data_IF_988498657197
#
_entry.id   IF_988498657197
#
_cell.length_a   1.000
_cell.length_b   1.000
_cell.length_c   1.000
_cell.angle_alpha   90.00
_cell.angle_beta   90.00
_cell.angle_gamma   90.00
#
_symmetry.space_group_name_H-M   'P 1'
#
loop_
_entity.id
_entity.type
_entity.pdbx_description
1 polymer ?
#
# COMPACT_ATOMS: atom_id res chain seq x y z
N UNK A 1 20.02 -6.73 -25.59
CA UNK A 1 19.89 -5.47 -25.05
C UNK A 1 20.03 -5.61 -23.62
N UNK A 2 20.98 -4.52 -23.17
CA UNK A 2 21.51 -4.72 -21.48
C UNK A 2 20.17 -5.02 -20.47
N UNK A 3 18.96 -4.84 -20.79
CA UNK A 3 17.71 -5.23 -19.86
C UNK A 3 17.09 -6.05 -20.59
N UNK A 4 17.65 -6.93 -21.30
CA UNK A 4 16.49 -8.30 -21.83
C UNK A 4 16.09 -9.20 -20.31
N UNK A 5 17.18 -9.14 -19.13
CA UNK A 5 16.62 -9.44 -18.07
C UNK A 5 15.47 -9.02 -17.22
N UNK A 6 15.10 -7.99 -17.91
CA UNK A 6 13.68 -7.32 -17.12
C UNK A 6 12.18 -8.14 -17.97
N UNK A 7 12.48 -8.28 -18.74
CA UNK A 7 11.29 -9.06 -19.83
C UNK A 7 11.37 -10.65 -19.76
N UNK A 8 12.07 -11.11 -19.17
CA UNK A 8 12.02 -12.50 -18.74
C UNK A 8 12.22 -12.44 -17.50
N UNK A 9 12.53 -11.99 -16.76
CA UNK A 9 11.98 -12.45 -14.74
C UNK A 9 11.02 -11.41 -14.68
N UNK A 10 10.08 -10.57 -15.24
CA UNK A 10 9.05 -10.01 -14.49
C UNK A 10 7.88 -10.10 -15.53
N UNK A 11 7.08 -10.64 -15.04
CA UNK A 11 6.04 -10.95 -15.52
C UNK A 11 4.51 -9.73 -15.49
N UNK A 12 3.50 -9.70 -16.55
CA UNK A 12 2.72 -8.88 -16.73
C UNK A 12 1.17 -10.17 -16.51
N UNK A 13 0.24 -9.63 -16.23
CA UNK A 13 -1.28 -10.68 -16.08
C UNK A 13 -2.32 -9.86 -16.96
N UNK A 14 -2.75 -10.76 -17.75
CA UNK A 14 -3.86 -10.78 -18.68
C UNK A 14 -5.24 -11.67 -18.63
N UNK A 15 -6.41 -11.12 -18.30
CA UNK A 15 -7.78 -11.85 -18.03
C UNK A 15 -8.13 -12.55 -19.38
N UNK A 16 -7.94 -13.90 -19.25
CA UNK A 16 -8.09 -14.85 -20.36
C UNK A 16 -9.41 -15.56 -20.30
N UNK A 17 -10.30 -15.49 -19.51
CA UNK A 17 -11.24 -16.54 -19.33
C UNK A 17 -12.18 -15.38 -18.93
N UNK A 18 -13.65 -15.33 -19.40
CA UNK A 18 -14.36 -14.13 -18.64
C UNK A 18 -15.41 -15.81 -18.00
N UNK A 19 -15.56 -14.92 -16.70
CA UNK A 19 -16.01 -15.87 -15.40
C UNK A 19 -17.04 -14.59 -14.82
N UNK A 20 -18.48 -15.34 -14.99
CA UNK A 20 -19.40 -13.97 -14.51
C UNK A 20 -19.56 -13.39 -13.07
N UNK A 21 -19.23 -11.83 -13.15
CA UNK A 21 -19.35 -11.76 -11.28
C UNK A 21 -20.78 -11.47 -11.31
N UNK A 22 -21.16 -10.71 -10.38
CA UNK A 22 -22.67 -10.55 -9.49
C UNK A 22 -23.33 -9.81 -10.33
N UNK A 23 -22.64 -9.00 -11.73
CA UNK A 23 -23.29 -8.26 -12.57
C UNK A 23 -22.87 -8.87 -13.54
N UNK A 24 -23.84 -9.57 -14.50
CA UNK A 24 -23.70 -10.39 -15.51
C UNK A 24 -23.02 -9.40 -16.83
N UNK A 25 -23.20 -8.29 -16.85
CA UNK A 25 -22.25 -7.10 -17.76
C UNK A 25 -20.66 -7.38 -17.65
N UNK A 26 -20.31 -8.25 -16.62
CA UNK A 26 -18.69 -7.82 -15.96
C UNK A 26 -18.24 -9.15 -15.89
N UNK A 27 -17.25 -9.20 -15.96
CA UNK A 27 -16.46 -10.57 -15.96
C UNK A 27 -15.73 -10.37 -14.24
N UNK A 28 -15.50 -10.99 -13.59
CA UNK A 28 -15.05 -11.66 -12.49
C UNK A 28 -13.51 -10.47 -12.31
N UNK A 29 -12.40 -10.65 -13.03
CA UNK A 29 -11.69 -10.01 -12.98
C UNK A 29 -12.22 -7.81 -13.52
N UNK A 30 -13.42 -7.58 -13.34
CA UNK A 30 -14.05 -6.15 -13.23
C UNK A 30 -14.04 -4.95 -14.70
N UNK A 31 -13.86 -6.04 -15.50
CA UNK A 31 -13.60 -5.47 -17.07
C UNK A 31 -14.95 -6.02 -17.28
N UNK A 32 -15.86 -4.92 -18.39
CA UNK A 32 -17.34 -5.13 -18.67
C UNK A 32 -17.14 -6.26 -20.09
N UNK A 33 -17.49 -7.43 -20.38
CA UNK A 33 -17.82 -8.22 -21.13
C UNK A 33 -17.41 -8.25 -22.40
N UNK A 34 -17.62 -6.88 -22.64
CA UNK A 34 -18.09 -6.43 -24.35
C UNK A 34 -16.44 -6.22 -24.41
N UNK A 35 -15.76 -5.45 -23.57
CA UNK A 35 -14.24 -5.14 -23.90
C UNK A 35 -13.30 -6.40 -23.06
N UNK A 36 -13.62 -7.44 -23.38
CA UNK A 36 -12.57 -8.42 -23.38
C UNK A 36 -12.01 -8.35 -24.81
N UNK A 37 -11.13 -8.52 -25.36
CA UNK A 37 -10.84 -8.89 -26.75
C UNK A 37 -11.30 -10.59 -26.55
N UNK A 38 -11.32 -10.80 -28.09
CA UNK A 38 -11.80 -12.04 -27.75
C UNK A 38 -11.16 -13.21 -27.83
N UNK A 39 -10.84 -14.10 -26.67
CA UNK A 39 -10.53 -15.35 -26.36
C UNK A 39 -10.31 -16.18 -27.57
N UNK A 40 -9.36 -16.36 -27.89
CA UNK A 40 -9.41 -17.49 -29.46
C UNK A 40 -9.76 -18.71 -28.33
N UNK A 41 -10.45 -19.43 -28.44
CA UNK A 41 -10.75 -20.73 -27.50
C UNK A 41 -12.13 -20.54 -26.33
N UNK A 42 -13.02 -21.06 -27.65
CA UNK A 42 -14.25 -20.66 -26.97
C UNK A 42 -15.55 -21.44 -27.62
N UNK A 43 -15.22 -22.21 -28.62
CA UNK A 43 -16.44 -22.50 -29.52
C UNK A 43 -18.17 -22.75 -28.88
N UNK A 44 -19.08 -21.56 -29.17
CA UNK A 44 -20.35 -22.71 -28.95
C UNK A 44 -20.33 -23.95 -28.88
N UNK A 45 -20.81 -24.87 -28.00
CA UNK A 45 -20.91 -26.41 -28.12
C UNK A 45 -22.25 -26.20 -28.71
N UNK A 46 -23.03 -26.10 -29.12
CA UNK A 46 -24.33 -26.55 -30.32
C UNK A 46 -24.21 -27.96 -30.07
N UNK A 47 -24.91 -28.81 -28.76
CA UNK A 47 -24.87 -30.17 -29.07
C UNK A 47 -25.90 -29.97 -27.92
N UNK A 48 -27.61 -30.71 -28.34
CA UNK A 48 -28.68 -30.84 -27.28
C UNK A 48 -28.46 -32.15 -26.63
N UNK A 49 -28.10 -32.18 -25.74
CA UNK A 49 -28.56 -33.98 -24.79
C UNK A 49 -29.29 -33.24 -23.10
N UNK A 50 -30.37 -33.57 -23.03
CA UNK A 50 -30.44 -33.60 -21.65
C UNK A 50 -29.57 -34.34 -20.46
N UNK A 51 -28.19 -33.83 -19.59
CA UNK A 51 -28.51 -34.84 -18.82
C UNK A 51 -28.63 -33.71 -17.44
N UNK A 52 -29.10 -33.93 -16.42
CA UNK A 52 -29.23 -33.72 -15.12
C UNK A 52 -27.74 -33.19 -14.83
N UNK A 53 -27.37 -32.12 -15.08
CA UNK A 53 -26.91 -31.44 -14.42
C UNK A 53 -26.57 -31.26 -12.84
N UNK A 54 -26.06 -31.61 -11.99
CA UNK A 54 -26.01 -31.39 -10.28
C UNK A 54 -25.24 -29.86 -10.68
N UNK A 55 -26.13 -28.91 -9.62
CA UNK A 55 -25.52 -27.37 -9.71
C UNK A 55 -24.20 -28.09 -9.73
N UNK A 56 -23.63 -27.50 -10.39
CA UNK A 56 -21.67 -27.74 -9.64
C UNK A 56 -21.74 -25.88 -9.50
N UNK A 57 -21.32 -25.27 -8.33
CA UNK A 57 -20.80 -24.24 -7.47
C UNK A 57 -20.43 -23.14 -8.93
N UNK A 58 -20.96 -22.16 -8.81
CA UNK A 58 -20.59 -21.35 -10.08
C UNK A 58 -19.09 -21.28 -9.69
N UNK A 59 -18.17 -21.51 -10.53
CA UNK A 59 -16.51 -21.37 -10.70
C UNK A 59 -16.41 -19.72 -9.98
N UNK A 60 -15.68 -19.51 -8.90
CA UNK A 60 -15.17 -17.89 -8.79
C UNK A 60 -13.96 -17.76 -9.59
N UNK A 61 -13.70 -16.59 -10.01
CA UNK A 61 -12.97 -15.41 -10.82
C UNK A 61 -11.42 -15.35 -9.95
N UNK A 62 -10.61 -16.22 -9.93
CA UNK A 62 -9.21 -15.84 -9.86
C UNK A 62 -7.70 -15.45 -10.45
N UNK A 63 -6.28 -14.88 -10.13
CA UNK A 63 -5.51 -14.43 -10.79
C UNK A 63 -5.02 -15.77 -11.52
N UNK A 64 -4.55 -17.23 -10.23
CA UNK A 64 -4.32 -17.72 -10.54
C UNK A 64 -4.48 -18.64 -12.17
N UNK A 65 -5.73 -18.82 -12.26
CA UNK A 65 -6.58 -19.50 -12.77
C UNK A 65 -7.07 -18.84 -14.35
N UNK A 66 -7.40 -17.54 -14.43
CA UNK A 66 -8.17 -16.89 -15.00
C UNK A 66 -7.02 -15.74 -15.55
N UNK A 67 -5.71 -15.83 -15.88
CA UNK A 67 -5.58 -15.05 -16.27
C UNK A 67 -3.68 -15.72 -16.82
N UNK A 68 -3.56 -14.90 -18.24
CA UNK A 68 -2.15 -15.29 -18.67
C UNK A 68 -1.06 -14.61 -17.93
N UNK A 69 0.12 -15.10 -17.84
CA UNK A 69 1.26 -13.94 -17.94
C UNK A 69 1.77 -14.28 -18.85
N UNK A 70 2.75 -13.11 -19.09
CA UNK A 70 3.25 -13.02 -20.29
C UNK A 70 4.93 -11.60 -19.82
N UNK A 71 5.80 -11.50 -20.89
CA UNK A 71 6.72 -10.83 -20.47
C UNK A 71 6.56 -9.42 -20.16
N UNK A 72 6.67 -8.59 -19.30
CA UNK A 72 6.32 -7.31 -19.02
C UNK A 72 6.89 -5.97 -20.04
N UNK A 73 5.74 -5.65 -20.86
CA UNK A 73 5.47 -4.50 -22.00
C UNK A 73 5.44 -3.18 -21.27
N UNK A 74 5.45 -2.37 -19.88
CA UNK A 74 5.91 -1.39 -19.46
C UNK A 74 6.30 -1.32 -18.12
N UNK A 75 7.41 -0.73 -18.75
CA UNK A 75 8.62 -0.15 -17.81
C UNK A 75 9.54 1.09 -18.53
N UNK A 76 10.44 1.81 -18.00
CA UNK A 76 10.97 3.37 -18.42
C UNK A 76 11.29 4.30 -17.26
N UNK A 77 10.99 5.07 -18.20
CA UNK A 77 10.32 6.59 -17.23
C UNK A 77 8.75 7.09 -17.50
N UNK A 78 8.53 7.43 -16.01
CA UNK A 78 7.46 8.58 -16.24
C UNK A 78 7.43 9.99 -16.35
N UNK A 79 6.73 10.87 -17.37
CA UNK A 79 7.11 11.86 -17.16
C UNK A 79 5.90 13.10 -17.30
N UNK A 80 5.35 13.29 -15.80
CA UNK A 80 4.42 13.78 -15.89
C UNK A 80 4.11 15.06 -16.06
N UNK A 81 2.80 15.17 -16.65
CA UNK A 81 2.54 16.41 -17.16
C UNK A 81 1.16 16.89 -16.22
N UNK A 82 0.79 18.38 -16.59
CA UNK A 82 -0.11 19.06 -15.98
C UNK A 82 0.02 20.18 -14.68
N UNK A 83 1.72 19.82 -14.20
CA UNK A 83 2.28 20.28 -12.76
C UNK A 83 3.19 21.39 -13.76
N UNK A 84 2.97 22.24 -12.63
CA UNK A 84 4.00 23.79 -12.95
C UNK A 84 5.29 23.29 -13.13
N UNK A 85 6.01 21.67 -13.21
CA UNK A 85 7.18 21.39 -12.94
C UNK A 85 7.03 20.24 -13.63
N UNK A 86 7.94 19.90 -14.48
CA UNK A 86 8.22 18.64 -15.07
C UNK A 86 8.69 17.85 -13.89
N UNK A 87 8.03 16.67 -13.38
CA UNK A 87 8.92 15.43 -12.76
C UNK A 87 9.18 13.72 -13.39
N UNK A 88 10.17 13.37 -12.71
CA UNK A 88 9.90 12.07 -13.48
C UNK A 88 10.07 10.82 -12.38
N UNK A 89 9.58 9.97 -12.83
CA UNK A 89 9.92 8.81 -11.73
C UNK A 89 9.73 7.49 -12.70
N UNK A 90 11.03 6.24 -12.17
CA UNK A 90 11.03 5.26 -12.88
C UNK A 90 9.94 4.21 -12.21
N UNK A 91 9.49 3.63 -13.35
CA UNK A 91 8.63 2.32 -13.17
C UNK A 91 8.47 1.01 -13.92
N UNK A 92 7.71 0.18 -13.67
CA UNK A 92 7.83 -1.27 -14.33
C UNK A 92 6.40 -1.54 -13.64
N UNK A 93 6.00 -2.66 -14.46
CA UNK A 93 4.76 -2.95 -14.54
C UNK A 93 4.93 -4.62 -14.21
N UNK A 94 4.60 -4.78 -13.20
CA UNK A 94 4.81 -6.37 -12.36
C UNK A 94 3.91 -7.03 -12.03
N UNK A 95 3.97 -8.94 -12.12
CA UNK A 95 3.04 -9.15 -11.41
C UNK A 95 2.89 -9.17 -9.95
N UNK A 96 1.61 -9.49 -9.37
CA UNK A 96 1.40 -9.28 -8.53
C UNK A 96 2.29 -10.61 -7.43
N UNK A 97 2.49 -11.54 -7.71
CA UNK A 97 3.47 -12.80 -7.25
C UNK A 97 5.29 -12.55 -7.64
N UNK A 98 5.38 -11.48 -8.21
CA UNK A 98 6.78 -11.25 -8.23
C UNK A 98 7.35 -11.40 -7.23
N UNK A 99 8.73 -12.74 -7.88
CA UNK A 99 10.00 -12.17 -6.17
C UNK A 99 10.57 -11.06 -5.53
N UNK A 100 10.77 -11.19 -4.55
CA UNK A 100 10.91 -9.76 -3.42
C UNK A 100 12.63 -9.63 -3.97
N UNK A 101 13.59 -10.58 -4.39
CA UNK A 101 15.27 -10.65 -4.39
C UNK A 101 14.94 -10.06 -5.71
N UNK A 102 14.06 -10.40 -6.81
CA UNK A 102 14.11 -9.86 -8.21
C UNK A 102 13.69 -8.32 -8.03
N UNK A 103 12.66 -7.72 -7.66
CA UNK A 103 12.89 -6.37 -7.19
C UNK A 103 13.33 -5.59 -6.29
N UNK A 104 14.47 -6.08 -5.65
CA UNK A 104 15.30 -5.45 -4.98
C UNK A 104 16.18 -5.30 -5.63
N UNK A 105 16.51 -6.40 -6.20
CA UNK A 105 17.86 -6.19 -7.41
C UNK A 105 17.37 -4.92 -8.10
N UNK A 106 16.40 -5.03 -9.25
CA UNK A 106 16.12 -3.85 -9.84
C UNK A 106 16.14 -2.81 -9.00
N UNK A 107 15.89 -2.32 -8.25
CA UNK A 107 15.77 -1.10 -7.54
C UNK A 107 17.14 -0.45 -6.92
N UNK A 108 18.13 -1.81 -6.59
CA UNK A 108 19.51 -1.50 -6.72
C UNK A 108 20.58 -1.17 -7.23
N UNK A 109 20.62 -1.75 -8.41
CA UNK A 109 21.03 -2.53 -9.80
C UNK A 109 21.17 -1.84 -10.69
N UNK A 110 19.91 -1.90 -11.18
CA UNK A 110 19.30 -1.07 -12.64
C UNK A 110 18.18 0.66 -12.35
N UNK A 111 17.74 0.73 -11.05
CA UNK A 111 17.59 1.89 -10.47
C UNK A 111 18.59 3.32 -9.69
N UNK A 112 19.31 2.37 -9.08
CA UNK A 112 21.06 2.83 -8.49
C UNK A 112 20.47 3.37 -7.79
N UNK A 113 19.95 2.79 -6.70
CA UNK A 113 18.83 3.20 -5.79
C UNK A 113 20.21 2.58 -4.55
N UNK A 114 20.67 3.17 -3.71
CA UNK A 114 21.32 2.82 -2.12
C UNK A 114 20.29 1.85 -1.33
N UNK A 115 20.89 0.99 -0.91
CA UNK A 115 19.64 0.43 0.36
C UNK A 115 19.41 1.33 1.56
N UNK A 116 18.25 1.11 1.69
CA UNK A 116 17.72 1.93 2.80
C UNK A 116 18.38 1.86 4.03
N UNK A 117 18.75 2.85 4.95
CA UNK A 117 19.25 2.36 6.39
C UNK A 117 17.41 2.36 7.23
N UNK A 118 16.79 2.48 6.76
CA UNK A 118 15.13 2.69 7.46
C UNK A 118 14.39 2.61 6.14
N UNK A 119 13.15 1.33 6.72
CA UNK A 119 11.94 1.60 5.18
C UNK A 119 10.82 2.23 6.31
N UNK A 120 10.52 3.35 5.96
CA UNK A 120 8.39 3.69 6.17
C UNK A 120 7.84 3.29 5.82
N UNK A 121 7.08 2.41 6.26
CA UNK A 121 5.86 2.41 5.25
C UNK A 121 4.90 2.96 6.07
N UNK A 122 4.03 4.09 4.67
CA UNK A 122 2.99 4.13 4.68
C UNK A 122 1.69 3.77 4.50
N UNK A 123 0.38 3.83 5.44
CA UNK A 123 -0.65 3.73 5.10
C UNK A 123 -1.39 4.56 5.87
N UNK A 124 -3.07 4.71 5.76
CA UNK A 124 -3.91 5.52 5.69
C UNK A 124 -5.52 4.75 5.15
N UNK A 125 -5.99 6.42 5.33
CA UNK A 125 -7.43 6.43 3.84
C UNK A 125 -6.98 6.77 3.10
N UNK A 126 -7.98 5.33 2.15
CA UNK A 126 -7.87 5.30 0.48
C UNK A 126 -8.38 6.24 0.14
N UNK A 127 -9.75 7.04 0.60
CA UNK A 127 -10.70 8.30 0.21
C UNK A 127 -9.90 9.23 0.74
N UNK A 128 -10.01 10.45 -0.16
CA UNK A 128 -9.90 11.66 0.01
C UNK A 128 -10.03 11.81 1.49
N UNK A 129 -9.14 12.66 2.79
CA UNK A 129 -10.10 12.83 3.87
C UNK A 129 -8.61 14.47 4.34
N UNK A 130 -9.67 15.66 4.75
CA UNK A 130 -8.65 16.33 5.39
C UNK A 130 -7.89 16.56 6.90
N UNK A 131 -6.97 16.85 6.96
CA UNK A 131 -6.09 16.70 8.56
C UNK A 131 -6.39 18.40 8.96
N UNK A 132 -6.31 17.83 9.95
CA UNK A 132 -5.98 19.65 10.77
C UNK A 132 -5.22 19.86 10.46
N UNK A 133 -4.64 21.13 9.98
CA UNK A 133 -3.63 21.94 9.08
C UNK A 133 -2.54 21.93 10.35
N UNK A 134 -2.50 22.49 11.22
CA UNK A 134 -1.37 22.26 12.37
C UNK A 134 -0.39 20.49 12.16
N UNK A 135 -1.61 19.54 12.23
CA UNK A 135 -1.54 18.08 12.19
C UNK A 135 -0.32 17.80 10.71
N UNK A 136 -1.63 18.21 9.42
CA UNK A 136 -0.49 18.18 7.93
C UNK A 136 0.91 18.69 8.14
N UNK A 137 1.15 19.67 8.63
CA UNK A 137 2.01 20.88 8.72
C UNK A 137 3.28 19.30 9.42
N UNK A 138 2.80 19.56 10.44
CA UNK A 138 3.93 18.54 11.66
C UNK A 138 3.69 17.01 11.05
N UNK A 139 3.05 16.32 10.52
CA UNK A 139 3.42 15.39 9.65
C UNK A 139 4.19 15.31 8.31
N UNK A 140 3.82 16.65 7.77
CA UNK A 140 5.08 16.55 6.66
C UNK A 140 6.25 16.71 6.92
N UNK A 141 6.34 17.43 8.18
CA UNK A 141 7.48 17.80 8.02
C UNK A 141 8.79 16.96 9.16
N UNK A 142 8.16 16.05 9.64
CA UNK A 142 8.44 15.27 10.64
C UNK A 142 8.81 14.09 9.76
N UNK A 143 8.03 13.47 8.82
CA UNK A 143 7.75 12.03 7.97
C UNK A 143 9.33 12.22 7.01
N UNK A 144 9.35 13.71 6.41
CA UNK A 144 10.59 14.43 5.35
C UNK A 144 11.35 14.36 5.88
N UNK A 145 11.72 14.67 7.16
CA UNK A 145 12.69 15.03 7.99
C UNK A 145 13.61 13.96 8.63
N UNK A 146 12.60 12.40 9.22
CA UNK A 146 13.18 11.35 9.37
C UNK A 146 13.78 10.85 8.07
N UNK A 147 13.05 10.51 7.11
CA UNK A 147 13.29 10.40 5.80
C UNK A 147 14.65 10.94 5.29
N UNK A 148 15.06 12.03 5.43
CA UNK A 148 16.69 12.41 4.59
C UNK A 148 17.91 12.43 5.96
N UNK A 149 17.27 12.35 7.44
CA UNK A 149 18.29 12.10 8.69
C UNK A 149 18.58 11.38 8.33
N UNK A 150 18.37 10.02 8.01
CA UNK A 150 18.56 8.43 8.09
C UNK A 150 18.74 7.80 6.50
N UNK A 151 18.20 8.45 5.87
CA UNK A 151 18.45 8.03 4.19
C UNK A 151 17.07 6.64 4.27
N UNK A 152 15.95 6.95 4.70
CA UNK A 152 14.95 5.93 4.56
C UNK A 152 14.52 6.11 3.07
N UNK A 153 14.00 4.95 3.03
CA UNK A 153 12.83 4.81 1.65
C UNK A 153 11.59 5.02 2.02
N UNK A 154 10.76 5.54 1.50
CA UNK A 154 9.12 6.26 1.89
C UNK A 154 8.36 5.07 1.03
N UNK A 155 7.25 4.06 1.73
CA UNK A 155 6.64 3.26 0.78
C UNK A 155 5.35 3.59 1.31
N UNK A 156 4.50 3.63 -0.40
CA UNK A 156 2.91 4.16 0.00
C UNK A 156 2.37 3.53 -0.99
N UNK A 157 1.15 3.93 -1.40
CA UNK A 157 -0.11 3.19 -2.17
C UNK A 157 0.17 3.46 -3.98
N UNK A 158 1.47 4.84 -3.81
CA UNK A 158 1.34 5.35 -5.01
C UNK A 158 0.27 6.45 -5.96
N UNK A 159 -0.86 6.01 -5.22
CA UNK A 159 -1.75 6.93 -6.39
C UNK A 159 -2.44 7.67 -5.38
N UNK A 160 -2.73 9.35 -6.16
CA UNK A 160 -3.13 10.60 -5.24
C UNK A 160 -4.30 10.74 -5.21
N UNK A 161 -4.58 9.26 -4.26
CA UNK A 161 -5.60 9.57 -3.23
C UNK A 161 -5.70 9.36 -1.91
N UNK A 162 -6.43 9.83 -1.12
CA UNK A 162 -6.42 9.58 0.28
C UNK A 162 -5.17 10.22 1.37
N UNK A 163 -4.37 8.91 2.32
CA UNK A 163 -3.27 9.56 2.63
C UNK A 163 -2.33 9.88 2.09
N UNK A 164 -1.98 9.13 0.62
CA UNK A 164 -0.85 9.76 0.00
C UNK A 164 -0.69 11.21 -1.17
N UNK A 165 -2.00 11.74 -0.83
CA UNK A 165 -1.84 13.03 -1.27
C UNK A 165 -1.15 13.85 -0.23
N UNK A 166 -1.29 13.77 0.80
CA UNK A 166 -0.94 14.58 2.14
C UNK A 166 0.71 14.00 2.20
N UNK A 167 0.97 12.75 1.64
CA UNK A 167 2.50 12.78 1.43
C UNK A 167 3.15 13.01 0.03
N UNK A 168 2.45 13.22 -0.73
CA UNK A 168 2.67 13.85 -2.24
C UNK A 168 3.00 15.22 -1.56
N UNK A 169 2.20 16.25 -1.30
CA UNK A 169 2.16 17.19 -0.82
C UNK A 169 3.46 17.80 0.26
N UNK A 170 3.88 16.86 0.93
CA UNK A 170 5.08 17.03 1.68
C UNK A 170 6.24 16.81 0.91
N UNK A 171 6.15 15.81 0.09
CA UNK A 171 7.50 15.54 -1.02
C UNK A 171 7.94 16.60 -2.08
N UNK A 172 6.45 17.34 -2.17
CA UNK A 172 6.55 18.55 -3.13
C UNK A 172 7.18 19.82 -2.81
N UNK A 173 6.60 19.80 -1.23
CA UNK A 173 6.91 20.76 -0.49
C UNK A 173 8.54 20.98 -0.25
N UNK A 174 9.14 19.76 0.11
CA UNK A 174 10.48 19.50 0.11
C UNK A 174 11.45 19.86 -1.19
N UNK A 175 10.94 19.17 -2.28
CA UNK A 175 11.45 19.48 -3.71
C UNK A 175 11.98 21.13 -3.93
N UNK A 176 10.86 21.48 -3.50
CA UNK A 176 10.69 22.63 -4.01
C UNK A 176 11.12 24.10 -2.98
N UNK A 177 12.16 23.75 -2.27
CA UNK A 177 13.15 24.15 -0.98
C UNK A 177 14.39 23.64 -0.78
N UNK A 178 14.64 22.28 -0.97
CA UNK A 178 15.74 21.53 -0.65
C UNK A 178 16.17 21.04 -2.20
N UNK A 179 17.50 20.53 -2.23
CA UNK A 179 18.08 19.60 -3.44
C UNK A 179 18.11 18.43 -3.19
N UNK A 180 17.73 18.17 -2.08
CA UNK A 180 17.88 16.66 -1.54
C UNK A 180 16.48 15.37 -1.77
N UNK A 181 17.01 14.55 -2.95
CA UNK A 181 15.68 13.93 -3.56
C UNK A 181 15.51 12.65 -2.18
N UNK A 182 14.13 12.64 -1.55
CA UNK A 182 13.75 11.95 -0.32
C UNK A 182 13.35 10.65 -1.62
N UNK A 183 14.18 8.80 -1.23
CA UNK A 183 13.11 8.24 -2.48
C UNK A 183 11.82 7.89 -1.98
N UNK A 184 10.86 8.25 -2.40
CA UNK A 184 9.22 7.89 -2.42
C UNK A 184 9.22 6.52 -3.80
N UNK A 185 8.63 5.62 -2.67
CA UNK A 185 8.23 4.54 -3.63
C UNK A 185 6.50 3.97 -3.85
N UNK A 186 6.00 4.19 -4.79
CA UNK A 186 4.80 3.62 -4.79
C UNK A 186 4.36 2.61 -5.26
N UNK A 187 3.96 1.80 -4.58
CA UNK A 187 3.83 0.14 -4.90
C UNK A 187 1.73 -0.12 -4.92
N UNK A 188 1.52 0.57 -6.64
CA UNK A 188 0.11 0.40 -6.96
C UNK A 188 -0.36 -1.14 -7.48
N UNK A 189 -1.93 -0.94 -7.42
CA UNK A 189 -2.33 -2.22 -8.35
C UNK A 189 -2.80 -1.04 -9.72
N UNK A 190 -1.82 -1.96 -10.69
CA UNK A 190 -1.90 -1.27 -12.63
C UNK A 190 -3.42 -1.45 -12.70
N UNK A 191 -4.06 -2.14 -12.09
CA UNK A 191 -5.60 -2.34 -12.59
C UNK A 191 -6.87 -1.19 -12.42
N UNK A 192 -6.06 -0.14 -11.61
CA UNK A 192 -6.81 1.27 -10.60
C UNK A 192 -6.02 2.01 -11.91
N UNK A 193 -4.86 2.05 -12.19
CA UNK A 193 -4.67 3.58 -12.71
C UNK A 193 -5.19 4.01 -13.65
N UNK A 194 -5.68 5.16 -13.71
CA UNK A 194 -6.30 5.89 -14.90
C UNK A 194 -5.25 5.80 -16.38
N UNK A 195 -5.32 5.80 -17.19
CA UNK A 195 -4.64 5.93 -18.65
C UNK A 195 -3.64 4.95 -18.57
N UNK A 196 -3.43 4.03 -17.98
CA UNK A 196 -2.65 2.57 -17.69
C UNK A 196 -2.00 2.81 -18.82
N UNK A 197 -2.73 2.60 -20.34
CA UNK A 197 -2.22 2.41 -21.32
C UNK A 197 -1.35 3.35 -21.93
N UNK A 198 -0.86 4.39 -21.82
CA UNK A 198 -0.23 5.58 -21.79
C UNK A 198 1.51 4.91 -21.58
N UNK A 199 1.16 4.14 -20.17
CA UNK A 199 2.67 3.47 -19.72
C UNK A 199 2.91 2.56 -20.51
N UNK A 200 2.36 1.94 -21.64
CA UNK A 200 2.77 0.26 -21.98
C UNK A 200 4.56 0.91 -22.85
N UNK A 201 5.26 0.78 -22.63
CA UNK A 201 6.45 0.98 -23.41
C UNK A 201 7.64 0.05 -22.97
N UNK A 202 8.42 -0.55 -23.79
CA UNK A 202 9.78 -1.11 -23.16
C UNK A 202 11.03 -0.02 -23.20
N UNK A 203 11.55 0.30 -22.33
CA UNK A 203 12.58 0.96 -21.75
C UNK A 203 12.36 2.82 -22.34
N UNK A 204 11.42 3.06 -22.36
CA UNK A 204 10.81 4.56 -23.08
C UNK A 204 10.62 5.63 -22.04
N UNK A 205 10.79 6.67 -22.03
CA UNK A 205 9.84 8.04 -21.51
C UNK A 205 8.63 7.91 -21.83
N UNK A 206 7.35 7.96 -21.46
CA UNK A 206 6.01 8.10 -21.54
C UNK A 206 5.81 8.82 -20.77
N UNK A 207 4.74 9.96 -21.42
CA UNK A 207 3.99 11.08 -20.44
C UNK A 207 3.10 10.59 -19.92
N UNK A 208 2.67 11.26 -18.97
CA UNK A 208 1.52 10.74 -17.87
C UNK A 208 0.79 12.04 -17.60
N UNK A 209 -0.53 12.18 -17.76
CA UNK A 209 -1.20 13.37 -17.40
C UNK A 209 -2.44 12.96 -15.69
N UNK A 210 -1.63 14.18 -15.31
CA UNK A 210 -2.66 13.90 -14.41
C UNK A 210 -3.71 14.23 -13.51
N UNK A 211 -4.85 14.85 -14.62
CA UNK A 211 -5.77 14.90 -14.33
C UNK A 211 -6.79 13.72 -14.44
N UNK A 212 -7.65 14.03 -13.33
CA UNK A 212 -8.29 12.92 -12.50
C UNK A 212 -9.96 13.06 -13.61
N UNK A 213 -9.94 12.05 -14.01
CA UNK A 213 -11.48 12.03 -14.59
C UNK A 213 -12.62 11.88 -13.25
N UNK A 214 -13.45 12.98 -13.45
CA UNK A 214 -14.40 13.12 -12.02
C UNK A 214 -15.44 11.89 -12.84
N UNK A 215 -15.71 11.03 -13.96
CA UNK A 215 -16.56 10.00 -13.87
C UNK A 215 -15.68 8.65 -13.60
N UNK A 216 -15.10 8.90 -13.68
CA UNK A 216 -13.90 7.79 -13.61
C UNK A 216 -13.50 7.34 -11.94
N UNK A 217 -13.80 5.99 -12.07
CA UNK A 217 -13.78 5.57 -10.34
C UNK A 217 -11.89 5.07 -10.33
N UNK A 218 -10.94 4.72 -11.22
CA UNK A 218 -9.83 5.12 -11.48
C UNK A 218 -9.31 5.78 -10.48
N UNK A 219 -7.84 5.81 -10.59
CA UNK A 219 -6.72 6.84 -10.40
C UNK A 219 -5.94 7.36 -10.92
N UNK A 220 -5.03 8.67 -10.17
CA UNK A 220 -4.38 8.92 -10.89
C UNK A 220 -3.00 8.93 -10.20
N UNK A 221 -1.76 8.39 -10.85
CA UNK A 221 -0.10 8.26 -10.22
C UNK A 221 0.01 9.31 -9.27
N UNK A 222 0.28 9.68 -8.37
CA UNK A 222 1.12 10.64 -7.61
C UNK A 222 2.26 11.65 -8.08
N UNK A 223 2.19 12.36 -8.55
CA UNK A 223 3.58 13.13 -9.24
C UNK A 223 4.62 13.35 -8.57
N UNK A 224 4.39 13.08 -7.23
CA UNK A 224 5.77 13.60 -6.37
C UNK A 224 6.99 12.57 -5.47
N UNK A 225 6.16 10.90 -6.28
CA UNK A 225 6.96 9.80 -6.19
C UNK A 225 8.20 10.06 -7.06
N UNK A 226 9.34 9.21 -6.64
CA UNK A 226 10.46 9.14 -7.24
C UNK A 226 10.53 7.71 -8.43
N UNK A 227 9.67 6.88 -7.88
CA UNK A 227 9.58 5.18 -8.09
C UNK A 227 8.43 4.66 -8.25
N UNK A 228 7.85 3.76 -8.98
CA UNK A 228 6.75 3.19 -9.15
C UNK A 228 6.91 1.48 -9.74
N UNK A 229 6.51 0.80 -8.40
CA UNK A 229 6.15 -0.78 -8.87
C UNK A 229 4.40 -0.97 -8.84
N UNK A 230 4.36 -1.37 -10.80
CA UNK A 230 2.92 -1.41 -10.61
C UNK A 230 2.66 -3.00 -10.48
N UNK A 231 1.83 -2.96 -9.46
CA UNK A 231 1.71 -4.71 -9.30
C UNK A 231 0.17 -5.26 -10.18
N UNK A 232 0.26 -6.29 -10.88
CA UNK A 232 -0.67 -7.00 -11.58
C UNK A 232 -1.42 -8.20 -11.26
N UNK A 233 -2.40 -8.23 -10.89
CA UNK A 233 -2.71 -9.52 -10.97
C UNK A 233 -4.20 -9.87 -11.81
N UNK A 234 -4.47 -8.91 -13.05
CA UNK A 234 -5.36 -9.28 -14.57
C UNK A 234 -6.27 -8.31 -14.01
N UNK A 235 -7.05 -7.54 -13.07
CA UNK A 235 -7.84 -7.03 -12.57
C UNK A 235 -7.99 -5.52 -13.36
N UNK A 236 -9.40 -4.79 -13.17
CA UNK A 236 -9.65 -3.81 -13.38
C UNK A 236 -10.34 -3.24 -12.55
N UNK A 237 -10.03 -1.84 -12.39
CA UNK A 237 -10.99 -1.36 -11.21
C UNK A 237 -10.50 -2.00 -9.67
N UNK A 238 -9.89 -2.82 -9.20
CA UNK A 238 -9.48 -3.20 -8.07
C UNK A 238 -8.32 -3.79 -7.45
N UNK A 239 -8.34 -2.85 -6.24
CA UNK A 239 -7.28 -2.99 -5.09
C UNK A 239 -6.86 -4.21 -4.78
N UNK A 240 -5.70 -4.31 -4.19
CA UNK A 240 -5.37 -5.71 -3.90
C UNK A 240 -4.55 -6.18 -4.11
N UNK A 241 -3.82 -6.29 -5.63
CA UNK A 241 -2.67 -6.67 -6.21
C UNK A 241 -1.17 -6.34 -5.46
N UNK A 242 -1.33 -5.16 -5.00
CA UNK A 242 0.03 -4.76 -4.20
C UNK A 242 0.09 -5.21 -2.86
N UNK A 243 -0.73 -6.06 -2.37
CA UNK A 243 -0.55 -6.03 -0.99
C UNK A 243 0.15 -7.66 -0.09
N UNK A 244 0.19 -8.30 -1.27
CA UNK A 244 1.59 -9.49 -1.22
C UNK A 244 2.75 -8.93 -1.62
N UNK A 245 2.94 -8.01 -2.81
CA UNK A 245 3.79 -7.51 -3.51
C UNK A 245 4.55 -6.85 -2.27
N UNK A 246 3.89 -5.94 -1.73
CA UNK A 246 4.50 -4.88 -0.87
C UNK A 246 5.35 -5.85 0.38
N UNK A 247 4.33 -6.11 0.93
CA UNK A 247 4.45 -7.56 2.12
C UNK A 247 5.79 -8.12 1.82
N UNK A 248 5.75 -9.00 0.77
CA UNK A 248 7.00 -9.79 0.43
C UNK A 248 8.26 -8.86 0.35
N UNK A 249 8.18 -7.70 -0.37
CA UNK A 249 8.87 -6.95 -0.70
C UNK A 249 9.63 -6.32 0.92
N UNK A 250 9.19 -5.72 1.33
CA UNK A 250 9.40 -5.20 3.03
C UNK A 250 10.28 -5.86 3.41
N UNK A 251 9.43 -7.05 4.18
CA UNK A 251 9.91 -8.60 4.66
C UNK A 251 11.77 -8.92 3.89
N UNK A 252 11.69 -8.97 2.65
CA UNK A 252 12.72 -9.06 1.43
C UNK A 252 13.74 -8.11 2.03
N UNK A 253 13.41 -6.72 2.57
CA UNK A 253 14.33 -5.62 2.54
C UNK A 253 15.15 -5.41 3.82
N UNK A 254 13.91 -6.02 4.80
CA UNK A 254 13.85 -5.87 6.37
C UNK A 254 14.85 -6.90 6.20
N UNK A 255 15.31 -8.22 5.61
CA UNK A 255 16.76 -9.41 6.18
C UNK A 255 18.11 -8.70 5.09
N UNK A 256 17.85 -7.67 4.07
CA UNK A 256 19.09 -7.03 3.76
C UNK A 256 20.11 -6.33 5.04
N UNK A 257 21.56 -6.73 4.82
CA UNK A 257 22.33 -6.24 5.88
C UNK A 257 22.86 -5.04 5.22
N UNK A 258 22.81 -3.91 6.35
CA UNK A 258 23.27 -2.74 5.83
C UNK A 258 24.55 -2.66 7.14
N UNK A 259 24.78 -2.77 7.67
CA UNK A 259 25.99 -2.92 8.64
C UNK A 259 27.04 -4.30 8.67
N UNK A 260 27.53 -4.54 8.11
CA UNK A 260 28.39 -6.10 7.69
C UNK A 260 28.87 -6.48 9.44
N UNK A 261 29.32 -5.12 10.44
CA UNK A 261 29.78 -5.36 11.63
C UNK A 261 28.51 -5.56 12.74
N UNK A 262 27.25 -5.17 12.35
CA UNK A 262 26.59 -5.56 13.85
C UNK A 262 25.77 -6.69 13.10
N UNK A 263 25.10 -7.07 11.74
CA UNK A 263 24.71 -8.00 11.36
C UNK A 263 22.90 -7.75 11.05
N UNK A 264 22.70 -6.35 11.31
CA UNK A 264 21.15 -5.70 11.72
C UNK A 264 20.90 -6.07 10.07
N UNK A 265 19.22 -6.22 10.19
CA UNK A 265 18.79 -6.09 8.95
C UNK A 265 18.90 -4.43 8.68
N UNK A 266 17.66 -3.73 7.59
CA UNK A 266 16.69 -2.99 7.99
C UNK A 266 15.79 -2.72 8.27
N UNK A 267 15.61 -1.88 9.30
CA UNK A 267 14.46 -1.52 10.21
C UNK A 267 13.72 -1.19 9.52
N UNK A 268 12.14 -1.89 9.97
CA UNK A 268 10.79 -1.26 9.25
C UNK A 268 10.07 -0.64 10.12
N UNK A 269 8.98 0.00 9.83
CA UNK A 269 8.23 1.05 10.64
C UNK A 269 6.88 1.49 10.07
N UNK A 270 6.12 1.12 10.26
CA UNK A 270 4.41 0.96 10.06
C UNK A 270 4.10 2.21 10.42
N UNK A 271 3.83 3.46 9.68
CA UNK A 271 2.98 4.47 9.67
C UNK A 271 1.59 4.81 9.38
N UNK A 272 0.80 4.94 10.23
CA UNK A 272 -0.50 5.19 9.95
C UNK A 272 -1.07 6.56 10.12
N UNK A 273 -1.80 7.17 9.35
CA UNK A 273 -2.92 7.93 9.51
C UNK A 273 -4.30 7.64 9.04
N UNK A 274 -5.37 8.40 9.71
CA UNK A 274 -7.05 7.94 9.51
C UNK A 274 -6.70 6.46 9.50
N UNK A 275 -7.44 5.99 8.01
CA UNK A 275 -7.62 4.80 8.04
C UNK A 275 -9.04 4.50 8.06
N UNK A 276 -9.41 3.48 6.89
CA UNK A 276 -10.92 2.64 7.65
C UNK A 276 -10.65 1.51 7.85
N UNK A 277 -11.71 0.28 8.30
CA UNK A 277 -11.34 -1.17 9.17
C UNK A 277 -10.00 -1.85 8.37
N UNK A 278 -9.73 -2.02 7.05
CA UNK A 278 -8.71 -2.27 6.50
C UNK A 278 -6.92 -2.20 6.79
N UNK A 279 -7.06 -0.63 7.38
CA UNK A 279 -6.44 -0.32 8.24
C UNK A 279 -5.94 -0.83 9.63
N UNK A 280 -7.17 -1.34 10.77
CA UNK A 280 -6.78 -2.25 11.59
C UNK A 280 -6.27 -3.40 11.49
N UNK A 281 -6.55 -4.00 10.32
CA UNK A 281 -5.79 -5.32 9.77
C UNK A 281 -4.42 -4.97 9.50
N UNK A 282 -4.01 -4.09 8.84
CA UNK A 282 -2.79 -3.98 8.16
C UNK A 282 -1.65 -3.55 9.52
N UNK A 283 -2.57 -3.07 10.43
CA UNK A 283 -1.49 -3.31 12.06
C UNK A 283 -1.48 -4.22 12.74
N UNK A 284 -2.58 -5.07 13.15
CA UNK A 284 -2.93 -6.08 13.35
C UNK A 284 -1.56 -7.24 12.30
N UNK A 285 -1.80 -7.10 11.60
CA UNK A 285 -0.71 -7.84 10.57
C UNK A 285 1.45 -7.65 10.49
N UNK A 286 1.21 -6.07 11.00
CA UNK A 286 2.38 -5.75 11.09
C UNK A 286 3.12 -6.14 12.48
N UNK A 287 2.41 -6.03 13.15
CA UNK A 287 2.26 -6.49 14.46
C UNK A 287 2.91 -8.55 14.94
N UNK A 288 2.07 -9.03 13.90
CA UNK A 288 2.03 -10.34 13.96
C UNK A 288 2.97 -10.86 12.89
N UNK A 289 4.19 -10.29 12.26
CA UNK A 289 5.04 -10.37 11.52
C UNK A 289 6.47 -11.40 12.63
N UNK A 290 7.29 -11.52 11.94
CA UNK A 290 8.11 -12.05 12.21
C UNK A 290 9.45 -11.94 11.59
N UNK A 291 10.05 -11.07 12.07
CA UNK A 291 10.11 -10.14 13.33
C UNK A 291 8.90 -9.14 13.33
N UNK A 292 8.36 -9.06 14.43
CA UNK A 292 7.21 -7.79 14.51
C UNK A 292 7.95 -6.31 13.77
N UNK A 293 6.74 -5.82 13.41
CA UNK A 293 7.05 -4.24 12.64
C UNK A 293 6.39 -3.21 13.38
N UNK A 294 6.95 -2.49 14.21
CA UNK A 294 6.63 -1.40 14.84
C UNK A 294 5.56 -0.66 14.35
N UNK A 295 4.86 -0.27 14.88
CA UNK A 295 4.02 1.26 14.41
C UNK A 295 4.10 2.10 14.98
N UNK A 296 3.50 3.09 13.98
CA UNK A 296 3.15 4.54 15.12
C UNK A 296 2.09 4.88 14.17
N UNK A 297 1.58 5.58 14.94
CA UNK A 297 0.09 5.83 14.59
C UNK A 297 -0.40 7.36 14.91
N UNK A 298 -0.43 7.97 14.13
CA UNK A 298 -0.98 9.44 14.59
C UNK A 298 -2.37 9.83 14.54
N UNK A 299 -2.53 9.91 16.24
CA UNK A 299 -3.45 10.56 16.51
C UNK A 299 -4.15 12.04 16.22
N UNK A 300 -5.42 11.88 16.45
CA UNK A 300 -6.23 12.53 15.66
C UNK A 300 -6.61 13.21 14.67
N UNK A 301 -5.47 12.35 13.58
CA UNK A 301 -5.93 11.87 12.13
C UNK A 301 -7.41 11.68 11.55
N UNK A 302 -8.18 10.79 12.45
CA UNK A 302 -9.36 10.54 12.12
C UNK A 302 -9.64 8.59 12.13
N UNK A 303 -10.85 8.75 12.70
CA UNK A 303 -11.47 7.14 12.24
C UNK A 303 -10.51 5.88 12.65
N UNK A 304 -9.72 4.85 11.89
CA UNK A 304 -9.19 3.94 12.71
C UNK A 304 -8.03 4.16 13.27
N UNK A 305 -7.07 5.27 13.08
CA UNK A 305 -6.12 5.23 13.67
C UNK A 305 -6.45 6.37 15.35
N UNK A 306 -7.58 6.74 15.56
CA UNK A 306 -8.16 7.32 16.45
C UNK A 306 -8.59 6.39 17.38
N UNK A 307 -9.50 5.28 16.74
CA UNK A 307 -9.85 4.20 17.56
C UNK A 307 -8.54 3.13 18.15
N UNK A 308 -7.81 3.08 17.31
CA UNK A 308 -6.27 2.18 18.09
C UNK A 308 -5.80 3.35 18.85
N UNK A 309 -5.75 4.51 19.03
CA UNK A 309 -5.32 5.79 19.54
C UNK A 309 -6.07 5.27 21.07
N UNK A 310 -7.32 5.58 20.66
CA UNK A 310 -7.97 5.43 22.02
C UNK A 310 -8.00 3.93 22.87
N UNK A 311 -8.01 2.81 21.91
CA UNK A 311 -7.87 2.23 22.54
C UNK A 311 -6.47 2.08 23.40
N UNK A 312 -5.40 2.53 23.06
CA UNK A 312 -3.46 2.41 23.62
C UNK A 312 -4.07 2.65 24.67
N UNK A 313 -4.79 4.31 24.47
CA UNK A 313 -4.48 5.20 25.81
C UNK A 313 -5.50 4.14 27.27
N UNK A 314 -6.33 3.40 26.96
CA UNK A 314 -7.60 3.35 27.69
C UNK A 314 -7.14 1.63 28.20
N UNK A 315 -6.53 0.76 27.22
CA UNK A 315 -6.36 -0.58 28.11
C UNK A 315 -5.00 -0.36 28.83
N UNK A 316 -4.96 -1.00 30.41
CA UNK A 316 -4.31 -1.43 30.95
C UNK A 316 -2.84 -2.19 30.60
N UNK A 317 -1.89 -2.15 31.59
CA UNK A 317 -1.03 -2.62 31.38
C UNK A 317 -0.69 -4.72 30.65
N UNK A 318 -2.05 -5.12 31.19
CA UNK A 318 -2.48 -5.99 30.42
C UNK A 318 -3.34 -6.52 29.42
N UNK A 319 -3.40 -4.98 28.16
CA UNK A 319 -3.91 -4.68 27.55
C UNK A 319 -5.44 -4.88 27.42
N UNK A 320 -5.69 -5.08 28.43
CA UNK A 320 -7.38 -4.95 28.54
C UNK A 320 -8.04 -4.17 28.98
N UNK A 321 -9.29 -3.95 28.58
CA UNK A 321 -10.35 -2.96 29.03
C UNK A 321 -11.12 -2.91 29.83
N UNK A 322 -11.71 -1.80 30.73
CA UNK A 322 -12.91 -2.02 31.55
C UNK A 322 -14.15 -1.80 30.64
N UNK A 323 -15.02 -2.85 31.71
CA UNK A 323 -16.34 -2.81 30.61
C UNK A 323 -17.00 -1.16 29.84
N UNK A 324 -16.83 -0.31 30.83
CA UNK A 324 -17.26 1.09 30.58
C UNK A 324 -16.26 1.50 29.43
N UNK A 325 -15.34 1.22 29.60
CA UNK A 325 -14.79 2.01 28.10
C UNK A 325 -15.03 0.89 26.96
N UNK A 326 -14.91 -0.45 27.25
CA UNK A 326 -14.95 -1.28 26.17
C UNK A 326 -16.60 -1.19 25.31
N UNK A 327 -17.69 -0.88 25.78
CA UNK A 327 -18.68 -0.15 25.17
C UNK A 327 -18.78 0.68 24.86
N UNK A 328 -17.70 2.37 25.13
CA UNK A 328 -17.48 3.20 24.65
C UNK A 328 -16.89 3.06 23.07
N UNK A 329 -15.56 2.31 23.30
CA UNK A 329 -15.03 1.68 22.10
C UNK A 329 -16.11 1.20 21.25
N UNK A 330 -16.56 0.22 21.26
CA UNK A 330 -17.76 0.13 20.64
C UNK A 330 -19.10 0.67 19.82
N UNK A 331 -19.52 1.25 20.76
CA UNK A 331 -20.18 2.72 19.77
C UNK A 331 -19.55 3.65 18.96
N UNK A 332 -18.05 3.77 19.80
CA UNK A 332 -16.81 4.60 18.75
C UNK A 332 -17.19 3.90 17.15
N UNK A 333 -16.64 2.20 17.16
CA UNK A 333 -16.22 1.54 15.82
C UNK A 333 -17.69 2.02 15.37
N UNK A 334 -18.97 1.56 15.81
CA UNK A 334 -20.22 1.50 15.32
C UNK A 334 -20.42 3.00 14.31
N UNK A 335 -20.43 4.04 15.14
CA UNK A 335 -20.35 5.17 14.77
C UNK A 335 -19.30 5.73 13.97
N UNK A 336 -18.14 5.32 13.64
CA UNK A 336 -17.18 5.76 12.90
C UNK A 336 -16.88 5.07 11.48
N UNK A 337 -17.47 3.87 11.34
CA UNK A 337 -17.55 2.62 10.24
C UNK A 337 -19.21 2.88 9.85
N UNK A 338 -20.16 3.03 10.51
CA UNK A 338 -21.62 2.70 10.27
C UNK A 338 -21.75 1.51 10.60
N UNK A 339 -21.22 0.95 11.06
CA UNK A 339 -21.67 -0.34 10.97
C UNK A 339 -22.44 -1.52 12.37
N UNK A 340 -23.43 -2.63 12.15
CA UNK A 340 -24.01 -2.90 12.88
C UNK A 340 -23.33 -3.44 14.74
N UNK A 341 -23.57 -4.07 15.10
CA UNK A 341 -22.79 -4.26 16.69
C UNK A 341 -21.43 -5.48 16.58
N UNK A 342 -22.26 -6.82 15.21
CA UNK A 342 -21.89 -7.46 15.38
C UNK A 342 -20.52 -7.16 14.24
N UNK A 343 -21.03 -6.40 13.72
CA UNK A 343 -19.78 -5.95 12.72
C UNK A 343 -18.69 -5.43 13.86
N UNK A 344 -19.04 -4.34 14.52
CA UNK A 344 -18.34 -3.67 15.26
C UNK A 344 -17.50 -4.25 16.43
N UNK A 345 -18.25 -5.51 16.96
CA UNK A 345 -18.02 -6.41 17.84
C UNK A 345 -16.49 -7.09 17.19
N UNK A 346 -16.63 -7.15 15.85
CA UNK A 346 -14.88 -7.64 14.95
C UNK A 346 -13.95 -7.08 14.60
N UNK A 347 -14.49 -5.69 14.64
CA UNK A 347 -13.22 -4.76 14.42
C UNK A 347 -12.90 -4.53 16.32
N UNK A 348 -13.59 -4.56 16.61
CA UNK A 348 -13.11 -4.20 18.52
C UNK A 348 -12.24 -5.68 18.99
N UNK A 349 -12.40 -6.53 18.42
CA UNK A 349 -11.61 -7.92 18.78
C UNK A 349 -10.23 -8.02 18.04
N UNK A 350 -10.20 -7.18 16.48
CA UNK A 350 -8.74 -7.16 15.79
C UNK A 350 -8.23 -5.84 16.93
N UNK A 351 -8.77 -4.77 17.31
CA UNK A 351 -8.28 -3.94 17.68
C UNK A 351 -7.57 -4.53 19.22
N UNK A 352 -8.13 -4.94 20.14
CA UNK A 352 -7.63 -6.14 21.14
C UNK A 352 -6.90 -6.83 20.85
N UNK A 353 -6.80 -7.44 19.93
CA UNK A 353 -5.55 -7.80 19.85
C UNK A 353 -4.24 -6.98 19.22
N UNK A 354 -4.53 -5.87 18.76
CA UNK A 354 -3.36 -5.18 18.43
C UNK A 354 -2.60 -4.88 19.52
N UNK A 355 -3.84 -4.80 20.51
CA UNK A 355 -3.49 -4.46 22.09
C UNK A 355 -2.16 -5.04 23.10
N UNK A 356 -2.47 -6.64 22.83
CA UNK A 356 -1.56 -7.19 23.29
C UNK A 356 0.15 -7.06 23.29
N UNK A 357 0.39 -6.71 22.10
CA UNK A 357 1.43 -5.92 21.61
C UNK A 357 1.83 -4.52 21.83
N UNK A 358 0.83 -3.71 22.56
CA UNK A 358 1.02 -2.38 22.47
C UNK A 358 2.09 -1.96 22.58
N UNK A 359 3.54 -2.29 23.76
CA UNK A 359 4.93 -1.85 23.98
C UNK A 359 5.47 -1.79 21.92
N UNK A 360 4.74 -2.26 21.34
CA UNK A 360 5.54 -2.12 19.90
C UNK A 360 4.22 -1.18 18.59
N UNK A 361 3.36 -0.32 19.33
CA UNK A 361 2.12 0.77 19.29
C UNK A 361 3.12 1.81 19.80
N UNK A 362 3.36 2.92 19.31
CA UNK A 362 4.10 4.36 19.08
C UNK A 362 2.65 5.39 18.96
N UNK A 363 2.05 5.97 19.98
CA UNK A 363 0.70 7.04 19.48
C UNK A 363 1.42 8.51 19.70
N UNK A 364 1.73 8.81 17.90
CA UNK A 364 1.78 10.16 17.95
C UNK A 364 0.77 10.91 18.22
N UNK A 365 0.51 12.24 19.19
CA UNK A 365 -0.43 13.03 19.87
C UNK A 365 0.33 14.85 20.03
N UNK A 366 0.05 15.45 18.81
CA UNK A 366 0.10 16.98 18.92
C UNK A 366 -0.94 17.51 19.96
N UNK A 367 0.89 17.99 20.78
CA UNK A 367 0.66 19.33 21.76
C UNK A 367 0.48 18.77 22.96
N UNK A 368 0.66 17.57 23.54
CA UNK A 368 1.34 16.66 24.90
C UNK A 368 2.35 17.36 25.07
N UNK A 369 2.95 17.45 26.46
CA UNK A 369 3.69 17.62 26.71
C UNK A 369 4.64 17.23 26.42
N UNK A 370 6.17 17.22 26.78
CA UNK A 370 7.39 16.27 26.36
C UNK A 370 7.21 15.66 24.79
N UNK A 371 6.01 15.65 24.05
CA UNK A 371 6.10 15.26 23.19
C UNK A 371 6.73 15.29 21.79
N UNK A 372 7.31 14.44 21.33
CA UNK A 372 8.47 14.75 20.64
C UNK A 372 7.92 14.82 18.57
N UNK A 373 8.42 15.55 18.28
CA UNK A 373 8.23 15.26 16.42
C UNK A 373 8.15 14.29 16.00
N UNK A 374 7.32 13.73 14.88
CA UNK A 374 7.13 12.82 13.96
C UNK A 374 8.43 11.98 13.40
N UNK A 375 9.57 12.64 13.41
CA UNK A 375 10.69 11.89 13.31
C UNK A 375 10.95 10.95 14.75
N UNK A 376 10.69 11.75 15.49
CA UNK A 376 11.37 11.14 17.04
C UNK A 376 10.54 9.96 17.05
N UNK A 377 9.04 10.08 17.23
CA UNK A 377 8.19 8.94 16.83
C UNK A 377 8.28 7.97 16.49
N UNK A 378 8.88 8.37 15.41
CA UNK A 378 9.63 7.09 14.52
C UNK A 378 10.67 6.35 14.82
N UNK A 379 11.86 7.42 15.39
CA UNK A 379 12.68 6.26 15.96
C UNK A 379 12.38 5.88 17.42
N UNK A 380 11.65 6.33 18.33
CA UNK A 380 11.08 5.57 19.80
C UNK A 380 10.71 4.58 18.85
N UNK A 381 9.86 4.49 18.22
CA UNK A 381 9.16 2.92 17.41
C UNK A 381 10.25 2.06 17.03
N UNK A 382 10.97 2.68 16.82
CA UNK A 382 12.24 1.22 16.22
C UNK A 382 13.25 0.99 17.61
N UNK A 383 13.61 2.06 18.50
CA UNK A 383 14.23 1.56 19.32
C UNK A 383 13.59 0.74 20.34
N UNK A 384 12.18 0.73 20.45
CA UNK A 384 11.30 -0.35 21.06
C UNK A 384 11.35 -1.60 20.63
N UNK A 385 11.19 -1.54 19.49
CA UNK A 385 10.99 -2.50 18.65
C UNK A 385 12.23 -3.39 18.49
N UNK A 386 13.55 -2.96 18.92
CA UNK A 386 14.69 -3.53 18.85
C UNK A 386 14.99 -3.85 20.10
N UNK A 387 14.71 -3.35 21.22
CA UNK A 387 14.40 -4.17 22.22
C UNK A 387 14.20 -4.87 22.83
N UNK A 388 13.01 -5.12 22.03
CA UNK A 388 11.57 -6.43 22.34
C UNK A 388 12.24 -7.43 21.56
N UNK A 389 13.18 -7.04 20.35
CA UNK A 389 13.73 -8.19 19.72
C UNK A 389 14.37 -9.41 19.95
N UNK A 390 15.47 -8.53 20.99
CA UNK A 390 16.80 -8.64 21.27
C UNK A 390 16.77 -9.78 22.96
N UNK A 391 15.09 -10.12 23.47
CA UNK A 391 15.28 -10.51 24.51
C UNK A 391 14.23 -11.80 24.00
#
# INVERSE_FOLDING_TARGET
TQRAWIERTFQKRECMQIIPSTDASRCGCGQLVSQHQSVPGGAPEEGGGAVVQLEAPAERWTPPKHTQSSGTDAYGLIEFQGGGHVNKAMYIRVSYDSKADSLLHLMVKDWELELPTLLISVHGGLQNFELPPKLKQVFGKGLIKAAVTTGAWIFTGGVSTGVIRHVGDALKDHSSKSRGKVCAIGIAPWGIIENKEDLIGRDVTRPYTTMSNPLSKLSVLNSSHSHFLLADNGTHGKYGAEVRLRRQLEKHIALQKINTRLGQGVPVVCLILEGGPNVISIVLESLREEPPVPVVICDGSGRASDIISFAHRYCGEDGLLSDSVKEQLLVTIQKTFTYSRSQAQQIFLMVMECMKKRALITVFRMGSEGQQDIEMSILTALLKGDSLIKI
#
